data_IF_241843450318
#
_entry.id   IF_241843450318
#
_cell.length_a   1.000
_cell.length_b   1.000
_cell.length_c   1.000
_cell.angle_alpha   90.00
_cell.angle_beta   90.00
_cell.angle_gamma   90.00
#
_symmetry.space_group_name_H-M   'P 1'
#
loop_
_entity.id
_entity.type
_entity.pdbx_description
1 polymer ?
#
# COMPACT_ATOMS: atom_id res chain seq x y z
N UNK A 1 20.64 -18.51 41.65
CA UNK A 1 19.49 -17.90 40.09
C UNK A 1 18.08 -17.81 40.48
N UNK A 2 17.57 -17.09 40.16
CA UNK A 2 15.84 -17.57 40.29
C UNK A 2 15.16 -18.44 39.38
N UNK A 3 14.51 -19.21 40.07
CA UNK A 3 13.32 -20.31 39.80
C UNK A 3 12.37 -19.58 39.03
N UNK A 4 11.61 -19.74 37.52
CA UNK A 4 10.81 -19.75 37.10
C UNK A 4 10.02 -20.75 36.20
N UNK A 5 8.86 -20.88 36.28
CA UNK A 5 7.98 -21.51 34.87
C UNK A 5 7.97 -20.71 33.77
N UNK A 6 7.89 -21.50 32.93
CA UNK A 6 7.64 -21.00 31.68
C UNK A 6 6.47 -20.79 30.91
N UNK A 7 5.62 -19.48 30.59
CA UNK A 7 4.33 -19.63 30.88
C UNK A 7 3.99 -20.23 28.96
N UNK A 8 5.02 -20.91 27.96
CA UNK A 8 5.07 -21.52 27.02
C UNK A 8 4.76 -22.95 27.01
N UNK A 9 5.03 -23.78 27.74
CA UNK A 9 5.73 -25.08 28.15
C UNK A 9 5.23 -25.63 29.53
N UNK A 10 4.87 -24.57 30.81
CA UNK A 10 4.99 -24.82 31.68
C UNK A 10 6.16 -25.41 32.85
N UNK A 11 7.21 -25.93 31.79
CA UNK A 11 8.48 -26.54 32.57
C UNK A 11 9.10 -25.24 33.31
N UNK A 12 9.57 -25.82 34.58
CA UNK A 12 10.04 -24.94 35.54
C UNK A 12 11.59 -24.93 35.19
N UNK A 13 12.19 -23.32 35.29
CA UNK A 13 14.03 -23.86 34.82
C UNK A 13 14.80 -22.73 35.83
N UNK A 14 15.91 -22.53 35.48
CA UNK A 14 16.70 -21.38 35.79
C UNK A 14 16.84 -20.16 35.31
N UNK A 15 16.62 -19.04 35.56
CA UNK A 15 16.26 -17.56 35.02
C UNK A 15 17.93 -17.35 34.78
N UNK A 16 18.37 -17.36 33.89
CA UNK A 16 19.90 -16.60 33.44
C UNK A 16 19.85 -15.27 33.74
N UNK A 17 18.91 -14.30 33.13
CA UNK A 17 18.73 -13.14 33.56
C UNK A 17 17.27 -13.01 34.56
N UNK A 18 16.95 -12.13 35.15
CA UNK A 18 15.87 -11.91 35.99
C UNK A 18 14.42 -11.37 35.31
N UNK A 19 14.27 -10.88 34.00
CA UNK A 19 13.90 -10.66 32.92
C UNK A 19 13.88 -11.84 32.02
N UNK A 20 14.32 -13.21 32.37
CA UNK A 20 14.07 -14.28 31.33
C UNK A 20 12.46 -14.87 31.65
N UNK A 21 11.57 -14.58 30.60
CA UNK A 21 10.36 -14.93 30.38
C UNK A 21 10.45 -16.90 30.06
N UNK A 22 10.93 -16.89 29.03
CA UNK A 22 10.99 -18.44 28.88
C UNK A 22 12.16 -19.45 29.15
N UNK A 23 12.24 -21.02 29.24
CA UNK A 23 12.83 -21.56 29.10
C UNK A 23 13.95 -21.61 28.06
N UNK A 24 13.76 -21.41 26.93
CA UNK A 24 14.17 -22.06 25.52
C UNK A 24 13.75 -20.91 24.54
N UNK A 25 14.80 -20.33 23.91
CA UNK A 25 14.54 -19.83 22.40
C UNK A 25 13.31 -20.18 21.58
N UNK A 26 13.43 -21.54 21.62
CA UNK A 26 11.98 -22.08 20.95
C UNK A 26 10.34 -22.13 21.81
N UNK A 27 10.78 -22.16 23.02
CA UNK A 27 9.36 -21.29 23.73
C UNK A 27 9.33 -20.09 23.28
N UNK A 28 9.95 -18.85 23.83
CA UNK A 28 9.68 -17.96 23.40
C UNK A 28 9.25 -18.13 21.69
N UNK A 29 9.70 -18.41 21.19
CA UNK A 29 9.53 -18.15 19.51
C UNK A 29 7.75 -19.09 19.38
N UNK A 30 7.82 -19.63 20.01
CA UNK A 30 6.42 -20.81 19.92
C UNK A 30 5.19 -19.76 20.23
N UNK A 31 5.39 -19.22 21.55
CA UNK A 31 4.38 -18.25 22.54
C UNK A 31 4.43 -16.69 21.42
N UNK A 32 5.69 -16.58 20.16
CA UNK A 32 5.29 -15.04 19.51
C UNK A 32 4.49 -15.92 18.34
N UNK A 33 3.90 -17.04 17.92
CA UNK A 33 4.11 -17.50 16.86
C UNK A 33 4.74 -17.98 15.90
N UNK A 34 5.56 -18.15 16.66
CA UNK A 34 6.99 -19.02 15.91
C UNK A 34 8.07 -17.91 14.83
N UNK A 35 8.94 -18.24 14.04
CA UNK A 35 9.47 -17.59 13.64
C UNK A 35 8.85 -16.84 12.41
N UNK A 36 8.46 -15.66 12.52
CA UNK A 36 7.74 -14.45 11.11
C UNK A 36 6.73 -14.94 11.13
N UNK A 37 5.64 -15.44 12.03
CA UNK A 37 4.37 -15.62 11.32
C UNK A 37 3.33 -14.45 11.46
N UNK A 38 3.62 -13.26 11.85
CA UNK A 38 2.56 -12.57 12.00
C UNK A 38 1.78 -12.72 10.82
N UNK A 39 0.47 -12.71 10.66
CA UNK A 39 -0.30 -12.39 9.66
C UNK A 39 0.35 -11.43 8.64
N UNK A 40 -0.12 -10.53 9.23
CA UNK A 40 0.32 -9.04 8.75
C UNK A 40 1.37 -8.38 9.23
N UNK A 41 2.02 -7.33 9.01
CA UNK A 41 3.11 -6.66 9.57
C UNK A 41 2.90 -5.38 8.47
N UNK A 42 3.30 -3.72 8.82
CA UNK A 42 2.77 -2.63 8.60
C UNK A 42 3.92 -1.75 8.58
N UNK A 43 4.59 -1.53 7.81
CA UNK A 43 5.19 -0.05 7.95
C UNK A 43 5.31 1.19 6.84
N UNK A 44 5.82 2.05 7.39
CA UNK A 44 5.96 3.44 6.85
C UNK A 44 6.97 3.89 5.10
N UNK A 45 6.42 3.98 4.33
CA UNK A 45 7.21 3.85 2.93
C UNK A 45 7.85 5.31 2.52
N UNK A 46 8.74 5.47 1.81
CA UNK A 46 9.53 6.82 1.26
C UNK A 46 8.56 7.68 0.59
N UNK A 47 7.71 7.33 0.39
CA UNK A 47 6.04 7.63 -0.85
C UNK A 47 5.38 8.16 1.10
N UNK A 48 5.12 7.88 1.52
CA UNK A 48 4.22 8.07 2.50
C UNK A 48 3.38 7.06 2.84
N UNK A 49 2.85 6.10 2.10
CA UNK A 49 2.17 5.37 2.41
C UNK A 49 2.60 4.17 3.59
N UNK A 50 1.64 3.33 3.67
CA UNK A 50 1.76 2.20 4.84
C UNK A 50 1.58 1.04 3.79
N UNK A 51 2.73 0.12 4.07
CA UNK A 51 2.83 -0.84 3.10
C UNK A 51 3.71 -2.01 3.68
N UNK A 52 3.07 -3.05 3.91
CA UNK A 52 3.27 -4.56 4.83
C UNK A 52 3.33 -5.87 3.39
N UNK A 53 3.02 -6.67 4.75
CA UNK A 53 3.86 -8.05 3.96
C UNK A 53 2.27 -9.10 4.94
N UNK A 54 1.46 -9.27 4.50
CA UNK A 54 0.41 -10.26 4.37
C UNK A 54 0.63 -11.72 4.23
N UNK A 55 -0.23 -12.56 4.74
CA UNK A 55 0.20 -13.95 4.14
C UNK A 55 -1.51 -14.04 4.18
N UNK A 56 -1.44 -14.74 2.63
CA UNK A 56 -2.61 -15.07 1.98
C UNK A 56 -2.36 -16.53 1.28
N UNK A 57 -2.79 -17.79 1.45
CA UNK A 57 -3.12 -18.77 1.24
C UNK A 57 -1.73 -19.59 1.11
N UNK A 58 -1.45 -19.56 2.67
CA UNK A 58 0.00 -19.51 2.63
C UNK A 58 1.50 -18.71 2.21
N UNK A 59 1.22 -17.77 1.31
CA UNK A 59 2.03 -17.34 0.54
C UNK A 59 2.18 -15.87 1.04
N UNK A 60 3.50 -15.71 1.01
CA UNK A 60 3.74 -14.01 1.48
C UNK A 60 3.67 -13.17 0.21
N UNK A 61 2.58 -11.85 0.62
CA UNK A 61 2.16 -11.03 -0.61
C UNK A 61 2.61 -9.83 -0.03
N UNK A 62 3.12 -8.38 -0.82
CA UNK A 62 3.52 -7.62 -0.53
C UNK A 62 2.11 -6.19 -0.99
N UNK A 63 1.89 -5.82 0.09
CA UNK A 63 0.59 -4.88 -0.40
C UNK A 63 0.45 -3.71 0.07
N UNK A 64 0.17 -2.44 -0.60
CA UNK A 64 -0.52 -1.18 0.12
C UNK A 64 -1.46 -1.69 1.47
N UNK A 65 -1.88 -0.89 2.38
CA UNK A 65 -2.53 -1.17 3.12
C UNK A 65 -3.86 -0.37 3.08
N UNK A 66 -4.28 0.22 2.26
CA UNK A 66 -5.60 1.08 1.76
C UNK A 66 -6.02 0.00 0.76
N UNK A 67 -5.11 -0.54 -0.42
CA UNK A 67 -5.36 -1.38 -1.05
C UNK A 67 -6.25 -2.85 -0.30
N UNK A 68 -5.10 -3.61 0.44
CA UNK A 68 -5.63 -4.28 1.63
C UNK A 68 -6.31 -4.27 1.92
N UNK A 69 -7.16 -2.99 2.83
CA UNK A 69 -8.34 -2.81 3.60
C UNK A 69 -9.76 -2.82 2.31
N UNK A 70 -9.59 -2.32 1.26
CA UNK A 70 -10.51 -2.24 0.68
C UNK A 70 -10.70 -3.42 -0.19
N UNK A 71 -9.89 -4.38 -0.80
CA UNK A 71 -9.97 -5.88 -1.04
C UNK A 71 -10.47 -6.84 -0.04
N UNK A 72 -10.14 -6.71 1.46
CA UNK A 72 -11.25 -7.06 2.03
C UNK A 72 -12.37 -7.04 1.89
N UNK A 73 -12.99 -5.66 1.88
CA UNK A 73 -14.06 -4.74 1.77
C UNK A 73 -15.28 -5.20 0.91
N UNK A 74 -14.74 -5.53 -0.62
CA UNK A 74 -14.90 -5.68 -1.63
C UNK A 74 -15.06 -7.69 -1.86
N UNK A 75 -14.53 -8.38 -1.23
CA UNK A 75 -14.37 -9.89 -0.94
C UNK A 75 -13.90 -10.23 -2.56
N UNK A 76 -12.88 -9.07 -3.17
CA UNK A 76 -12.10 -9.36 -4.29
C UNK A 76 -10.61 -8.58 -4.41
N UNK A 77 -10.30 -9.46 -5.40
CA UNK A 77 -9.01 -8.39 -6.04
C UNK A 77 -9.44 -7.14 -6.77
N UNK A 78 -8.87 -6.06 -6.02
CA UNK A 78 -8.84 -4.64 -6.86
C UNK A 78 -8.40 -5.15 -8.21
N UNK A 79 -8.93 -4.56 -9.05
CA UNK A 79 -9.08 -4.56 -10.61
C UNK A 79 -7.85 -3.68 -11.38
N UNK A 80 -7.07 -4.48 -12.45
CA UNK A 80 -6.02 -3.70 -12.94
C UNK A 80 -6.18 -1.99 -13.40
N UNK A 81 -7.59 -1.76 -13.74
CA UNK A 81 -8.08 -0.47 -13.95
C UNK A 81 -8.47 0.34 -12.65
N UNK A 82 -9.03 -0.01 -11.75
CA UNK A 82 -9.44 0.20 -10.47
C UNK A 82 -7.98 0.88 -9.62
N UNK A 83 -8.08 2.27 -9.08
CA UNK A 83 -7.41 3.03 -8.14
C UNK A 83 -8.28 3.06 -7.19
N UNK A 84 -7.63 2.96 -5.72
CA UNK A 84 -7.97 3.43 -4.32
C UNK A 84 -7.09 4.76 -3.88
N UNK A 85 -8.11 5.73 -4.26
CA UNK A 85 -7.83 6.67 -3.31
C UNK A 85 -8.45 8.02 -2.06
N UNK A 86 -7.76 8.28 -1.55
CA UNK A 86 -8.02 8.76 0.32
C UNK A 86 -8.84 10.09 -0.30
N UNK A 87 -9.87 9.85 0.35
CA UNK A 87 -10.52 11.25 0.08
C UNK A 87 -10.06 12.68 0.87
N UNK A 88 -9.27 12.02 1.99
CA UNK A 88 -8.85 13.58 3.08
C UNK A 88 -7.41 13.21 2.34
N UNK A 89 -6.74 12.98 1.69
CA UNK A 89 -5.56 13.08 1.25
C UNK A 89 -4.18 12.28 1.91
N UNK A 90 -4.64 12.01 3.52
CA UNK A 90 -3.53 11.39 3.90
C UNK A 90 -3.75 10.06 3.27
N UNK A 91 -2.67 9.71 3.54
CA UNK A 91 -1.88 8.24 3.05
C UNK A 91 -1.72 7.59 4.08
N UNK A 92 -2.08 7.87 5.54
CA UNK A 92 -1.91 7.53 6.24
C UNK A 92 -3.14 6.57 7.06
N UNK A 93 -4.08 7.15 6.47
CA UNK A 93 -5.62 7.12 7.10
C UNK A 93 -6.15 5.94 6.46
N UNK A 94 -6.22 4.92 6.97
CA UNK A 94 -6.20 3.81 5.34
C UNK A 94 -7.86 3.58 6.06
N UNK A 95 -8.67 4.02 6.96
CA UNK A 95 -10.32 3.76 7.27
C UNK A 95 -10.69 3.50 5.79
N UNK A 96 -12.12 2.67 5.96
CA UNK A 96 -12.98 2.64 4.48
C UNK A 96 -13.51 3.49 4.47
N UNK A 97 -14.08 4.48 5.24
CA UNK A 97 -14.55 5.52 5.24
C UNK A 97 -14.05 6.33 4.51
N UNK A 98 -12.67 6.31 4.27
CA UNK A 98 -12.16 7.71 3.91
C UNK A 98 -11.10 6.94 2.36
N UNK A 99 -11.69 5.75 2.05
CA UNK A 99 -11.04 5.46 0.81
C UNK A 99 -12.19 5.16 -0.03
N UNK A 100 -12.26 5.48 -1.27
CA UNK A 100 -12.81 5.28 -2.61
C UNK A 100 -12.03 4.52 -3.82
N UNK A 101 -12.86 3.74 -4.38
CA UNK A 101 -12.24 3.38 -5.78
C UNK A 101 -12.73 4.10 -6.67
N UNK A 102 -12.01 4.42 -7.75
CA UNK A 102 -11.80 5.28 -8.72
C UNK A 102 -11.50 4.77 -10.29
N UNK A 103 -11.85 4.75 -11.23
CA UNK A 103 -11.31 4.16 -12.34
C UNK A 103 -10.10 5.01 -12.70
N UNK A 104 -9.16 4.15 -13.21
CA UNK A 104 -7.74 4.86 -13.63
C UNK A 104 -7.71 6.08 -14.35
N UNK A 105 -8.93 6.28 -15.56
CA UNK A 105 -9.33 7.35 -16.32
C UNK A 105 -9.63 8.25 -15.78
N UNK A 106 -10.33 8.37 -15.04
CA UNK A 106 -11.04 9.23 -14.20
C UNK A 106 -10.18 9.87 -12.99
N UNK A 107 -9.28 9.30 -12.07
CA UNK A 107 -8.46 9.67 -11.22
C UNK A 107 -7.56 10.34 -11.83
N UNK A 108 -7.15 10.65 -12.78
CA UNK A 108 -5.87 11.54 -13.61
C UNK A 108 -6.32 12.84 -13.85
N UNK A 109 -7.73 12.53 -14.28
CA UNK A 109 -8.29 13.83 -14.62
C UNK A 109 -9.11 14.73 -13.24
N UNK A 110 -9.42 14.10 -12.04
CA UNK A 110 -9.78 14.82 -10.61
C UNK A 110 -8.19 15.21 -9.90
N UNK A 111 -7.07 14.40 -10.09
CA UNK A 111 -5.88 15.59 -9.83
C UNK A 111 -5.29 16.58 -10.62
N UNK A 112 -5.93 16.70 -11.62
CA UNK A 112 -5.63 17.53 -12.53
C UNK A 112 -6.49 18.85 -12.12
N UNK A 113 -7.73 18.97 -11.86
CA UNK A 113 -8.76 19.88 -11.58
C UNK A 113 -8.15 20.58 -9.96
N UNK A 114 -7.95 19.69 -9.15
CA UNK A 114 -7.92 20.09 -7.67
C UNK A 114 -6.30 20.65 -7.53
N UNK A 115 -5.83 20.73 -8.94
CA UNK A 115 -4.58 21.92 -8.84
C UNK A 115 -4.65 23.42 -8.66
N UNK A 116 -4.46 23.91 -7.70
CA UNK A 116 -4.64 25.07 -8.15
C UNK A 116 -3.12 25.99 -8.61
N UNK A 117 -3.41 26.30 -10.15
CA UNK A 117 -2.18 26.73 -10.17
C UNK A 117 -2.21 28.41 -9.83
N UNK A 118 -1.06 28.89 -9.45
CA UNK A 118 -0.56 30.23 -9.29
C UNK A 118 -1.25 31.10 -10.33
N UNK A 119 -2.04 31.93 -10.02
CA UNK A 119 -2.82 32.93 -10.70
C UNK A 119 -1.83 33.55 -11.74
N UNK A 120 -2.26 33.35 -12.96
CA UNK A 120 -1.14 33.75 -14.00
C UNK A 120 0.10 32.91 -14.19
N UNK A 121 0.17 31.75 -13.99
CA UNK A 121 0.60 30.57 -14.81
C UNK A 121 0.40 30.09 -16.29
N UNK A 122 1.37 31.37 -16.94
CA UNK A 122 1.81 31.48 -18.59
C UNK A 122 2.64 30.24 -18.81
N UNK A 123 1.58 29.26 -19.59
CA UNK A 123 3.07 28.25 -20.00
C UNK A 123 4.01 29.36 -20.97
N UNK A 124 5.18 29.25 -21.00
CA UNK A 124 5.81 30.40 -22.08
C UNK A 124 5.84 28.87 -22.81
N UNK A 125 5.51 28.92 -23.88
CA UNK A 125 6.12 28.12 -25.19
C UNK A 125 6.05 28.85 -26.26
N UNK A 126 7.04 28.48 -26.91
CA UNK A 126 7.33 29.42 -28.35
C UNK A 126 5.90 28.87 -29.09
N UNK A 127 5.34 29.40 -30.24
CA UNK A 127 4.57 28.72 -31.19
C UNK A 127 4.66 27.63 -31.75
N UNK A 128 6.12 27.61 -32.57
CA UNK A 128 7.46 26.20 -32.84
C UNK A 128 6.28 25.35 -31.90
N UNK A 129 6.84 25.46 -29.95
CA UNK A 129 6.79 24.34 -29.73
C UNK A 129 5.68 23.75 -28.81
N UNK A 130 4.54 25.19 -29.14
CA UNK A 130 3.28 24.86 -29.33
C UNK A 130 2.63 23.72 -30.44
N UNK A 131 3.07 23.83 -31.86
CA UNK A 131 2.94 23.33 -32.82
C UNK A 131 3.31 21.65 -32.86
N UNK A 132 4.57 22.03 -32.24
CA UNK A 132 5.26 20.41 -32.13
C UNK A 132 4.30 19.50 -31.09
N UNK A 133 3.82 20.18 -30.15
CA UNK A 133 2.77 19.82 -28.91
C UNK A 133 1.31 19.36 -29.73
N UNK A 134 0.77 20.25 -30.60
CA UNK A 134 -0.47 19.97 -31.12
C UNK A 134 -0.02 18.46 -31.95
N UNK A 135 0.52 18.69 -32.92
CA UNK A 135 1.23 17.14 -33.87
C UNK A 135 1.70 16.03 -33.19
N UNK A 136 1.90 16.21 -31.62
CA UNK A 136 2.67 15.18 -31.25
C UNK A 136 1.18 14.36 -30.63
N UNK A 137 0.45 15.17 -29.96
CA UNK A 137 -1.69 14.50 -29.56
C UNK A 137 -1.82 14.17 -30.56
N UNK A 138 -2.00 14.91 -31.96
CA UNK A 138 -2.68 14.98 -33.41
C UNK A 138 -2.32 13.05 -33.36
N UNK A 139 -0.43 12.70 -33.22
CA UNK A 139 0.06 11.76 -34.04
C UNK A 139 -0.42 10.89 -32.57
N UNK A 140 -0.51 10.75 -31.37
CA UNK A 140 -0.85 10.14 -30.33
C UNK A 140 -2.33 9.59 -30.40
N UNK A 141 -3.75 10.23 -30.79
CA UNK A 141 -4.60 9.94 -31.02
C UNK A 141 -5.10 9.16 -32.03
N UNK A 142 -4.10 9.17 -33.10
CA UNK A 142 -4.34 8.46 -34.65
C UNK A 142 -3.74 6.75 -34.28
N UNK A 143 -2.69 6.82 -33.04
CA UNK A 143 -2.79 5.64 -33.22
C UNK A 143 -2.86 4.58 -32.22
N UNK A 144 -3.93 5.66 -30.95
CA UNK A 144 -4.67 4.68 -30.24
C UNK A 144 -6.17 4.32 -30.64
N UNK A 145 -6.33 5.68 -31.66
CA UNK A 145 -7.57 4.65 -33.02
C UNK A 145 -7.16 3.75 -33.47
N UNK A 146 -6.25 3.48 -34.10
CA UNK A 146 -6.16 1.84 -34.64
C UNK A 146 -5.97 0.69 -33.98
N UNK A 147 -5.72 0.97 -33.07
CA UNK A 147 -5.25 -0.24 -31.73
C UNK A 147 -6.84 -0.46 -31.19
N UNK A 148 -7.75 0.38 -31.11
CA UNK A 148 -8.89 0.05 -30.71
C UNK A 148 -10.07 -0.12 -31.70
N UNK A 149 -9.37 -0.53 -33.15
CA UNK A 149 -10.74 -0.70 -33.87
C UNK A 149 -10.12 -2.11 -34.40
N UNK A 150 -9.00 -2.99 -33.90
CA UNK A 150 -8.31 -4.05 -33.92
C UNK A 150 -9.14 -5.11 -32.95
#
# INVERSE_FOLDING_TARGET
>A
MAKGICPNCGKEFKKPRASSKYCSHRCMWDNNGGHNRKPESWWLNSRGYIEGRVWVDGKRRQVKQHRWVMEQHLGRAIGPREVVHHINGDKTDNKLENLEIVEYGAHTANHNLEREYPKGYKLDLSNEERQRRAERMRKVRRSGRAEANK
#
